data_IF_821522227862
#
_entry.id   IF_821522227862
#
_cell.length_a   1.000
_cell.length_b   1.000
_cell.length_c   1.000
_cell.angle_alpha   90.00
_cell.angle_beta   90.00
_cell.angle_gamma   90.00
#
_symmetry.space_group_name_H-M   'P 1'
#
loop_
_entity.id
_entity.type
_entity.pdbx_description
1 polymer ?
#
# COMPACT_ATOMS: atom_id res chain seq x y z
N UNK A 1 -15.82 9.37 -16.60
CA UNK A 1 -15.05 10.66 -16.31
C UNK A 1 -15.88 12.09 -15.59
N UNK A 2 -15.32 12.06 -14.37
CA UNK A 2 -15.47 13.46 -13.92
C UNK A 2 -15.27 14.86 -14.34
N UNK A 3 -15.57 16.06 -14.93
CA UNK A 3 -15.35 17.13 -15.16
C UNK A 3 -14.45 17.51 -13.89
N UNK A 4 -13.05 17.94 -14.74
CA UNK A 4 -12.19 18.56 -13.86
C UNK A 4 -11.93 19.83 -13.35
N UNK A 5 -12.80 20.47 -14.02
CA UNK A 5 -13.28 21.82 -13.81
C UNK A 5 -14.62 22.34 -12.67
N UNK A 6 -15.32 21.08 -12.53
CA UNK A 6 -16.25 21.02 -11.89
C UNK A 6 -15.88 21.43 -10.12
N UNK A 7 -16.75 22.06 -9.52
CA UNK A 7 -16.64 22.65 -8.25
C UNK A 7 -16.61 21.36 -7.10
N UNK A 8 -16.36 20.87 -6.40
CA UNK A 8 -15.87 19.43 -5.39
C UNK A 8 -14.77 18.16 -6.54
N UNK A 9 -14.46 18.42 -7.64
CA UNK A 9 -13.96 17.19 -8.15
C UNK A 9 -12.27 16.92 -7.42
N UNK A 10 -11.68 17.93 -6.95
CA UNK A 10 -10.55 17.15 -5.66
C UNK A 10 -10.91 16.63 -4.65
N UNK A 11 -11.94 17.00 -4.01
CA UNK A 11 -12.28 15.90 -2.79
C UNK A 11 -13.12 14.99 -3.65
N UNK A 12 -13.93 14.59 -4.58
CA UNK A 12 -14.18 13.73 -5.34
C UNK A 12 -12.82 12.81 -5.54
N UNK A 13 -12.10 13.36 -6.19
CA UNK A 13 -11.04 12.53 -6.86
C UNK A 13 -10.20 11.78 -5.48
N UNK A 14 -10.32 12.68 -4.70
CA UNK A 14 -9.66 11.93 -3.42
C UNK A 14 -10.04 11.29 -2.37
N UNK A 15 -11.55 11.19 -2.38
CA UNK A 15 -12.48 10.05 -2.16
C UNK A 15 -12.41 8.85 -2.83
N UNK A 16 -12.37 8.93 -4.06
CA UNK A 16 -11.76 7.81 -5.29
C UNK A 16 -10.82 7.19 -4.84
N UNK A 17 -10.05 7.70 -4.72
CA UNK A 17 -8.67 7.15 -4.40
C UNK A 17 -8.26 6.64 -2.69
N UNK A 18 -9.02 6.90 -1.55
CA UNK A 18 -9.29 6.26 -0.47
C UNK A 18 -10.15 5.30 -0.67
N UNK A 19 -11.58 4.93 -1.41
CA UNK A 19 -12.04 4.39 -1.52
C UNK A 19 -11.38 2.86 -2.29
N UNK A 20 -10.52 3.47 -3.52
CA UNK A 20 -10.02 2.49 -4.33
C UNK A 20 -9.01 1.40 -3.04
N UNK A 21 -8.47 2.30 -1.76
CA UNK A 21 -7.84 1.41 -1.10
C UNK A 21 -8.56 0.36 -0.54
N UNK A 22 -10.05 1.26 0.45
CA UNK A 22 -10.33 0.47 1.27
C UNK A 22 -11.52 -0.74 0.74
N UNK A 23 -12.04 -0.52 -0.51
CA UNK A 23 -12.70 -1.22 -1.07
C UNK A 23 -12.06 -3.15 -1.18
N UNK A 24 -10.76 -3.61 -0.90
CA UNK A 24 -10.26 -4.87 -0.70
C UNK A 24 -10.67 -5.14 0.27
N UNK A 25 -10.63 -4.54 1.30
CA UNK A 25 -11.01 -4.94 2.81
C UNK A 25 -12.35 -5.02 3.06
N UNK A 26 -12.82 -3.98 2.87
CA UNK A 26 -14.76 -3.94 3.00
C UNK A 26 -15.31 -5.30 2.15
N UNK A 27 -14.84 -5.56 1.13
CA UNK A 27 -15.24 -6.50 0.20
C UNK A 27 -15.31 -8.00 0.68
N UNK A 28 -13.92 -8.27 0.92
CA UNK A 28 -13.20 -9.43 1.89
C UNK A 28 -13.69 -9.40 3.14
N UNK A 29 -14.81 -8.34 4.21
CA UNK A 29 -15.36 -8.72 5.08
C UNK A 29 -16.51 -8.87 4.52
N UNK A 30 -17.47 -8.51 3.96
CA UNK A 30 -18.71 -8.17 3.12
C UNK A 30 -18.72 -9.83 2.77
N UNK A 31 -17.96 -10.56 1.88
CA UNK A 31 -17.84 -11.62 1.49
C UNK A 31 -17.46 -12.92 2.22
N UNK A 32 -16.78 -12.46 3.22
CA UNK A 32 -16.58 -13.48 4.37
C UNK A 32 -17.97 -13.66 5.46
N UNK A 33 -18.25 -12.54 5.56
CA UNK A 33 -19.69 -12.39 6.23
C UNK A 33 -20.55 -13.33 6.05
N UNK A 34 -20.99 -13.36 4.31
CA UNK A 34 -21.76 -13.61 3.88
C UNK A 34 -21.59 -15.41 4.12
N UNK A 35 -20.47 -15.58 3.35
CA UNK A 35 -19.93 -16.99 3.41
C UNK A 35 -20.77 -18.01 4.68
N UNK A 36 -20.18 -17.14 6.04
CA UNK A 36 -20.21 -17.56 7.68
C UNK A 36 -22.25 -17.62 7.22
N UNK A 37 -22.43 -16.28 7.05
CA UNK A 37 -24.05 -16.47 7.52
C UNK A 37 -24.81 -17.47 6.66
N UNK A 38 -24.52 -17.66 5.17
CA UNK A 38 -24.70 -18.74 4.81
C UNK A 38 -24.75 -20.11 5.07
N UNK A 39 -23.40 -20.24 5.82
CA UNK A 39 -23.27 -21.55 6.70
C UNK A 39 -24.26 -22.35 7.90
N UNK A 40 -24.91 -21.05 8.39
CA UNK A 40 -25.53 -20.70 9.65
C UNK A 40 -27.22 -21.09 9.20
N UNK A 41 -27.81 -20.76 7.87
CA UNK A 41 -29.35 -21.00 6.93
C UNK A 41 -29.23 -21.92 7.26
N UNK A 42 -30.50 -22.53 7.05
CA UNK A 42 -31.03 -24.20 6.63
C UNK A 42 -30.55 -24.69 5.25
N UNK A 43 -30.33 -25.96 4.84
CA UNK A 43 -29.91 -26.23 3.69
C UNK A 43 -31.20 -25.75 2.36
N UNK A 44 -32.04 -26.05 2.78
CA UNK A 44 -33.16 -25.25 1.46
C UNK A 44 -32.93 -23.90 1.41
N UNK A 45 -32.48 -23.06 2.21
CA UNK A 45 -32.53 -21.56 2.28
C UNK A 45 -31.10 -21.20 1.59
N UNK A 46 -30.16 -22.02 2.02
CA UNK A 46 -28.57 -21.92 1.30
C UNK A 46 -28.97 -22.21 0.17
N UNK A 47 -29.10 -23.15 -0.32
CA UNK A 47 -29.59 -23.92 -1.61
C UNK A 47 -30.08 -23.07 -2.59
N UNK A 48 -31.54 -22.80 -2.08
CA UNK A 48 -32.12 -21.60 -2.67
C UNK A 48 -31.11 -19.97 -2.93
N UNK A 49 -30.56 -19.65 -2.04
CA UNK A 49 -29.42 -18.70 -2.35
C UNK A 49 -28.16 -18.76 -3.18
N UNK A 50 -27.87 -20.14 -2.99
CA UNK A 50 -26.65 -20.29 -4.38
C UNK A 50 -27.41 -20.62 -5.22
N UNK A 51 -28.65 -21.00 -5.86
CA UNK A 51 -29.32 -20.72 -7.29
C UNK A 51 -29.30 -19.71 -7.52
N UNK A 52 -29.89 -18.64 -6.74
CA UNK A 52 -30.16 -17.36 -7.29
C UNK A 52 -29.17 -16.44 -7.59
N UNK A 53 -27.92 -16.96 -6.75
CA UNK A 53 -26.33 -16.44 -7.75
C UNK A 53 -25.82 -17.02 -8.99
N UNK A 54 -25.99 -17.91 -9.10
CA UNK A 54 -26.27 -18.89 -10.35
C UNK A 54 -27.07 -18.35 -11.50
N UNK A 55 -28.45 -18.37 -11.10
CA UNK A 55 -29.06 -17.66 -12.11
C UNK A 55 -28.75 -16.08 -12.55
N UNK A 56 -28.46 -15.36 -11.52
CA UNK A 56 -27.87 -14.30 -11.72
C UNK A 56 -26.55 -14.64 -13.06
N UNK A 57 -25.87 -15.19 -12.06
CA UNK A 57 -24.09 -15.45 -13.29
C UNK A 57 -24.77 -15.64 -14.50
N UNK A 58 -25.31 -16.35 -14.88
CA UNK A 58 -26.13 -16.84 -15.92
C UNK A 58 -26.45 -15.89 -16.77
N UNK A 59 -27.44 -15.07 -16.39
CA UNK A 59 -28.30 -13.63 -16.88
C UNK A 59 -27.11 -12.65 -17.27
N UNK A 60 -26.24 -12.45 -16.32
CA UNK A 60 -24.74 -11.52 -16.80
C UNK A 60 -24.75 -12.20 -17.28
N UNK A 61 -24.06 -13.49 -18.41
CA UNK A 61 -23.08 -13.54 -19.27
C UNK A 61 -23.74 -13.20 -20.73
N UNK A 62 -25.34 -14.02 -20.36
CA UNK A 62 -26.25 -13.73 -21.40
C UNK A 62 -26.37 -12.36 -22.11
N UNK A 63 -26.16 -11.43 -20.86
CA UNK A 63 -26.01 -9.91 -21.41
C UNK A 63 -25.42 -9.16 -21.36
N UNK A 64 -23.94 -10.07 -21.42
CA UNK A 64 -22.64 -9.27 -21.88
C UNK A 64 -22.28 -10.16 -23.14
N UNK A 65 -22.88 -11.53 -23.34
CA UNK A 65 -22.90 -12.22 -24.83
C UNK A 65 -23.66 -11.16 -25.66
N UNK A 66 -24.67 -10.81 -24.90
CA UNK A 66 -25.70 -9.91 -26.20
C UNK A 66 -25.44 -8.73 -26.74
N UNK A 67 -24.87 -7.56 -25.37
CA UNK A 67 -23.44 -6.63 -25.66
C UNK A 67 -22.76 -6.65 -26.77
N UNK A 68 -21.83 -8.03 -26.69
CA UNK A 68 -21.04 -8.07 -27.23
C UNK A 68 -20.95 -8.55 -28.52
N UNK A 69 -21.92 -9.19 -29.36
CA UNK A 69 -23.00 -9.26 -30.19
C UNK A 69 -23.58 -7.81 -30.82
N UNK A 70 -23.93 -6.92 -30.14
CA UNK A 70 -24.36 -5.81 -30.57
C UNK A 70 -23.30 -5.27 -30.96
N UNK A 71 -22.40 -5.19 -30.21
CA UNK A 71 -21.24 -4.16 -30.67
C UNK A 71 -20.40 -4.59 -31.69
N UNK A 72 -20.66 -5.71 -32.24
CA UNK A 72 -19.74 -6.74 -33.57
C UNK A 72 -20.91 -5.99 -34.84
N UNK A 73 -22.36 -6.22 -34.31
CA UNK A 73 -23.43 -6.02 -35.19
C UNK A 73 -23.37 -4.83 -35.75
N UNK A 74 -23.08 -3.72 -34.56
CA UNK A 74 -22.68 -2.29 -35.01
C UNK A 74 -21.66 -1.88 -35.57
N UNK A 75 -20.27 -2.62 -35.64
CA UNK A 75 -19.03 -2.57 -36.27
C UNK A 75 -19.60 -3.11 -37.72
N UNK A 76 -20.12 -4.14 -38.11
CA UNK A 76 -20.36 -5.01 -39.50
C UNK A 76 -21.47 -3.71 -39.91
N UNK A 77 -22.30 -3.04 -39.72
CA UNK A 77 -22.68 -2.02 -40.28
C UNK A 77 -22.12 -0.99 -40.63
N UNK A 78 -21.60 -0.37 -40.07
CA UNK A 78 -20.39 0.90 -40.06
C UNK A 78 -19.75 0.55 -41.24
N UNK A 79 -19.47 -0.92 -41.53
CA UNK A 79 -18.74 -1.53 -42.48
C UNK A 79 -19.01 -1.54 -44.00
N UNK A 80 -20.38 -1.74 -43.85
CA UNK A 80 -21.22 -1.53 -45.03
C UNK A 80 -21.82 -0.29 -45.51
N UNK A 81 -21.72 0.56 -44.21
CA UNK A 81 -22.31 2.06 -44.84
C UNK A 81 -21.16 2.81 -45.50
N UNK A 82 -19.87 2.61 -45.41
CA UNK A 82 -18.64 3.02 -46.17
C UNK A 82 -18.67 2.89 -47.60
N UNK A 83 -18.76 1.10 -47.77
CA UNK A 83 -18.34 0.65 -48.87
C UNK A 83 -19.57 0.16 -49.80
N UNK A 84 -20.72 1.37 -49.47
CA UNK A 84 -21.72 1.49 -50.30
C UNK A 84 -22.10 2.55 -51.64
N UNK A 85 -20.48 3.23 -52.12
CA UNK A 85 -20.51 4.06 -53.34
C UNK A 85 -19.11 3.91 -53.71
N UNK A 86 -19.76 2.74 -54.66
CA UNK A 86 -18.16 2.93 -55.41
C UNK A 86 -18.42 1.82 -56.88
N UNK A 87 -19.43 2.57 -58.26
CA UNK A 87 -19.53 1.77 -58.81
C UNK A 87 -17.66 1.33 -59.81
N UNK A 88 -17.97 0.30 -60.05
CA UNK A 88 -17.19 -0.26 -61.70
C UNK A 88 -16.14 1.12 -62.41
N UNK A 89 -14.90 0.89 -61.96
CA UNK A 89 -13.88 1.49 -62.90
C UNK A 89 -12.63 0.11 -63.13
N UNK A 90 -12.18 -0.74 -64.12
CA UNK A 90 -11.73 -1.45 -64.32
C UNK A 90 -10.52 -0.03 -64.57
N UNK A 91 -9.26 -0.73 -63.61
CA UNK A 91 -7.53 -0.25 -64.33
C UNK A 91 -6.64 -1.13 -63.56
N UNK A 92 -6.30 -1.70 -64.88
CA UNK A 92 -4.44 -2.59 -63.97
C UNK A 92 -3.60 -1.45 -63.62
N UNK A 93 -3.08 -1.71 -62.73
CA UNK A 93 -2.22 -1.30 -63.31
C UNK A 93 -0.66 -1.72 -61.79
N UNK A 94 0.21 -2.81 -62.22
CA UNK A 94 0.88 -2.66 -60.90
C UNK A 94 2.32 -2.21 -61.01
N UNK A 95 2.14 -1.45 -59.62
CA UNK A 95 3.54 -0.75 -59.22
C UNK A 95 3.63 -0.71 -57.45
N UNK A 96 4.58 -1.18 -57.07
CA UNK A 96 5.26 -1.40 -55.70
C UNK A 96 5.27 0.51 -55.27
N UNK A 97 5.80 0.61 -54.05
CA UNK A 97 6.57 1.74 -53.21
C UNK A 97 5.81 2.40 -52.38
N UNK A 98 5.92 2.97 -50.99
CA UNK A 98 6.21 3.86 -50.02
C UNK A 98 6.20 5.18 -50.43
N UNK A 99 5.34 5.41 -49.47
CA UNK A 99 5.42 7.19 -48.93
C UNK A 99 5.09 8.54 -49.81
N UNK A 100 3.50 8.92 -48.93
CA UNK A 100 3.46 10.36 -48.50
C UNK A 100 2.78 10.76 -47.95
N UNK A 101 2.73 10.38 -46.26
CA UNK A 101 1.92 11.08 -45.33
C UNK A 101 1.86 12.78 -45.54
N UNK A 102 1.00 13.04 -45.97
CA UNK A 102 0.60 14.56 -45.46
C UNK A 102 -0.91 14.47 -45.34
N UNK A 103 -1.51 13.82 -44.33
CA UNK A 103 -2.17 14.84 -43.45
C UNK A 103 -2.20 14.17 -41.75
N UNK A 104 -2.17 14.84 -40.61
CA UNK A 104 -1.99 14.70 -39.41
C UNK A 104 -3.16 13.90 -38.89
N UNK A 105 -3.79 13.08 -39.64
CA UNK A 105 -4.71 11.93 -38.79
C UNK A 105 -4.02 10.84 -38.57
N UNK A 106 -4.30 10.91 -36.68
CA UNK A 106 -4.00 9.86 -35.74
C UNK A 106 -4.06 8.29 -36.05
N UNK A 107 -3.16 7.98 -36.79
CA UNK A 107 -3.33 6.42 -36.90
C UNK A 107 -4.58 5.79 -37.18
N UNK A 108 -4.89 5.45 -35.50
CA UNK A 108 -7.01 5.03 -35.20
C UNK A 108 -7.76 5.65 -36.43
N UNK A 109 -7.39 6.70 -36.78
CA UNK A 109 -8.70 7.05 -37.44
C UNK A 109 -8.29 6.77 -39.05
N UNK A 110 -7.68 5.85 -39.30
CA UNK A 110 -7.40 5.16 -40.79
C UNK A 110 -7.75 4.20 -40.88
N UNK A 111 -9.02 3.89 -40.86
CA UNK A 111 -9.80 2.53 -41.48
C UNK A 111 -9.08 1.57 -41.69
N UNK A 112 -8.09 1.56 -43.24
CA UNK A 112 -7.98 0.81 -43.09
C UNK A 112 -6.70 0.18 -42.84
N UNK A 113 -5.36 1.35 -42.54
CA UNK A 113 -4.37 0.97 -41.66
C UNK A 113 -5.17 0.31 -40.06
N UNK A 114 -6.21 0.22 -39.38
CA UNK A 114 -6.01 -0.21 -38.76
C UNK A 114 -6.80 -1.28 -38.74
N UNK A 115 -7.17 -1.66 -39.74
CA UNK A 115 -8.05 -3.22 -40.47
C UNK A 115 -6.40 -3.77 -40.65
N UNK A 116 -6.05 -3.19 -41.31
CA UNK A 116 -4.24 -3.87 -41.64
C UNK A 116 -3.22 -4.75 -40.53
N UNK A 117 -3.13 -3.23 -39.34
CA UNK A 117 -2.38 -3.44 -38.05
C UNK A 117 -3.43 -4.96 -37.62
N UNK A 118 -4.89 -4.59 -37.71
CA UNK A 118 -5.87 -5.89 -36.62
C UNK A 118 -5.33 -6.99 -37.81
N UNK A 119 -5.42 -7.27 -38.76
CA UNK A 119 -4.59 -8.54 -39.31
C UNK A 119 -3.07 -8.76 -38.91
N UNK A 120 -2.29 -7.83 -39.27
CA UNK A 120 -1.08 -8.07 -38.68
C UNK A 120 -0.78 -8.57 -37.23
N UNK A 121 -1.16 -7.89 -36.13
CA UNK A 121 -1.91 -8.51 -35.16
C UNK A 121 -1.98 -9.62 -34.78
N UNK A 122 -2.85 -10.33 -35.98
CA UNK A 122 -3.45 -11.39 -35.32
C UNK A 122 -2.79 -12.06 -36.14
N UNK A 123 -2.21 -12.64 -36.80
CA UNK A 123 -0.87 -12.99 -37.67
C UNK A 123 0.22 -13.21 -36.76
N UNK A 124 0.75 -11.95 -36.03
CA UNK A 124 2.41 -11.93 -35.67
C UNK A 124 1.81 -12.61 -33.75
N UNK A 125 0.37 -12.32 -33.32
CA UNK A 125 0.28 -12.71 -31.95
C UNK A 125 -1.00 -13.48 -31.81
N UNK A 126 -1.66 -14.08 -32.94
CA UNK A 126 -3.38 -14.61 -32.45
C UNK A 126 -3.92 -13.95 -31.90
N UNK A 127 -5.29 -14.40 -31.95
CA UNK A 127 -6.22 -14.16 -30.95
C UNK A 127 -6.03 -13.58 -29.05
N UNK A 128 -5.37 -12.43 -28.98
CA UNK A 128 -5.02 -12.16 -27.54
C UNK A 128 -6.54 -11.19 -27.04
N UNK A 129 -6.94 -11.79 -25.78
CA UNK A 129 -8.11 -10.63 -25.22
C UNK A 129 -7.33 -9.42 -24.77
N UNK A 130 -8.01 -8.27 -24.55
CA UNK A 130 -7.58 -7.51 -24.65
C UNK A 130 -7.57 -7.37 -22.99
N UNK A 131 -6.21 -7.40 -22.09
CA UNK A 131 -5.93 -7.06 -21.26
C UNK A 131 -4.35 -6.68 -20.82
N UNK A 132 -4.01 -5.90 -20.06
CA UNK A 132 -2.51 -5.48 -19.39
C UNK A 132 -1.92 -6.67 -20.03
N UNK A 133 -0.82 -6.00 -19.84
CA UNK A 133 0.84 -7.02 -20.41
C UNK A 133 0.58 -8.12 -21.14
N UNK A 134 -0.46 -8.26 -22.03
CA UNK A 134 -1.00 -9.10 -23.33
C UNK A 134 0.22 -9.73 -23.99
N UNK A 135 1.66 -8.74 -24.37
CA UNK A 135 2.48 -9.52 -25.19
C UNK A 135 3.57 -10.19 -23.93
N UNK A 136 3.66 -10.67 -22.54
CA UNK A 136 4.59 -11.40 -21.88
C UNK A 136 4.35 -12.77 -22.54
N UNK A 137 5.47 -13.63 -22.57
CA UNK A 137 4.94 -15.28 -23.24
C UNK A 137 5.12 -16.18 -21.83
N UNK A 138 5.96 -15.44 -20.56
CA UNK A 138 5.74 -16.16 -20.01
C UNK A 138 5.60 -15.58 -18.46
N UNK A 139 4.51 -16.13 -17.73
CA UNK A 139 4.11 -15.64 -16.73
C UNK A 139 4.05 -16.92 -15.72
N UNK A 140 5.37 -17.95 -15.40
CA UNK A 140 6.03 -18.73 -14.23
C UNK A 140 5.25 -17.65 -13.05
N UNK A 141 4.37 -17.98 -12.30
CA UNK A 141 4.39 -17.67 -11.06
C UNK A 141 5.25 -17.90 -9.62
N UNK A 142 6.32 -17.16 -9.92
CA UNK A 142 7.36 -17.49 -8.95
C UNK A 142 6.56 -17.04 -7.40
N UNK A 143 6.12 -17.61 -6.48
CA UNK A 143 5.91 -17.24 -5.02
C UNK A 143 6.93 -15.75 -4.62
N UNK A 144 5.67 -15.08 -4.46
CA UNK A 144 5.99 -14.28 -2.99
C UNK A 144 7.15 -14.52 -2.12
N UNK A 145 8.12 -13.45 -2.68
CA UNK A 145 9.64 -13.48 -1.30
C UNK A 145 9.95 -11.78 -1.44
N UNK A 146 9.50 -10.93 -0.57
CA UNK A 146 9.68 -9.88 0.39
C UNK A 146 10.69 -9.16 -0.83
N UNK A 147 10.05 -8.13 -1.17
CA UNK A 147 10.71 -6.58 -1.30
C UNK A 147 9.42 -5.33 -1.04
N UNK A 148 9.83 -4.59 -0.18
CA UNK A 148 9.37 -3.37 0.07
C UNK A 148 9.45 -2.47 -1.57
N UNK A 149 8.55 -1.49 -1.58
CA UNK A 149 8.06 -1.14 -2.50
C UNK A 149 6.73 -0.96 -3.32
N UNK A 150 5.99 -0.09 -2.54
CA UNK A 150 4.41 0.14 -3.28
C UNK A 150 4.59 0.99 -4.11
N UNK A 151 4.17 0.44 -5.22
CA UNK A 151 3.91 1.09 -6.59
C UNK A 151 2.61 0.95 -6.82
N UNK A 152 1.35 1.64 -6.44
CA UNK A 152 0.16 1.69 -6.70
C UNK A 152 -0.57 2.21 -7.80
N UNK A 153 -0.17 1.50 -8.98
CA UNK A 153 -1.21 1.47 -9.91
C UNK A 153 -1.68 0.11 -10.29
N UNK A 154 -2.36 -0.19 -9.69
CA UNK A 154 -3.00 -1.62 -10.03
C UNK A 154 -4.03 -1.62 -9.50
N UNK A 155 -4.95 -1.19 -10.19
CA UNK A 155 -6.57 -0.92 -9.76
C UNK A 155 -7.18 -2.38 -10.44
N UNK A 156 -5.86 -2.81 -11.27
CA UNK A 156 -6.33 -4.02 -11.41
C UNK A 156 -6.19 -5.87 -10.91
N UNK A 157 -5.86 -5.65 -9.73
CA UNK A 157 -5.27 -6.85 -8.93
C UNK A 157 -6.00 -7.44 -8.94
N UNK A 158 -7.94 -6.90 -8.24
CA UNK A 158 -8.59 -7.81 -7.43
C UNK A 158 -9.34 -8.58 -8.46
N UNK A 159 -9.71 -7.97 -9.55
CA UNK A 159 -10.57 -8.68 -10.93
C UNK A 159 -9.39 -9.64 -11.29
N UNK A 160 -8.29 -9.42 -11.39
CA UNK A 160 -7.30 -10.63 -12.14
C UNK A 160 -7.15 -11.72 -11.49
N UNK A 161 -7.11 -11.73 -10.18
CA UNK A 161 -7.50 -13.29 -9.30
C UNK A 161 -8.38 -13.69 -9.06
N UNK A 162 -9.88 -13.54 -9.79
CA UNK A 162 -11.16 -13.58 -10.17
C UNK A 162 -10.90 -14.11 -11.55
N UNK A 163 -10.11 -13.37 -12.42
CA UNK A 163 -10.23 -13.71 -13.80
C UNK A 163 -9.44 -14.30 -13.91
N UNK A 164 -8.13 -14.58 -13.01
CA UNK A 164 -7.18 -15.63 -13.10
C UNK A 164 -7.66 -17.06 -12.38
N UNK A 165 -9.06 -17.79 -12.18
CA UNK A 165 -9.78 -18.52 -11.67
C UNK A 165 -10.22 -18.66 -13.48
N UNK A 166 -10.95 -17.56 -13.85
CA UNK A 166 -11.72 -17.90 -15.36
C UNK A 166 -10.67 -17.79 -16.34
N UNK A 167 -9.33 -18.04 -16.24
CA UNK A 167 -8.70 -17.99 -17.61
C UNK A 167 -7.72 -19.17 -17.67
N UNK A 168 -7.80 -20.06 -16.43
CA UNK A 168 -7.65 -21.75 -16.90
C UNK A 168 -9.03 -22.37 -17.87
N UNK A 169 -9.81 -21.63 -17.88
CA UNK A 169 -11.08 -22.35 -18.79
C UNK A 169 -11.17 -21.73 -20.51
N UNK A 170 -10.16 -20.73 -20.51
CA UNK A 170 -10.50 -19.99 -22.20
C UNK A 170 -9.17 -20.98 -23.16
N UNK A 171 -8.59 -21.89 -23.01
CA UNK A 171 -7.72 -23.04 -24.19
C UNK A 171 -7.87 -24.04 -24.13
N UNK A 172 -9.81 -24.43 -24.49
CA UNK A 172 -9.90 -26.15 -25.32
C UNK A 172 -10.91 -26.68 -25.18
N UNK A 173 -11.34 -25.86 -26.45
CA UNK A 173 -12.16 -26.56 -27.28
C UNK A 173 -11.86 -26.85 -28.89
N UNK A 174 -11.58 -27.88 -28.66
CA UNK A 174 -10.94 -29.20 -29.43
C UNK A 174 -10.54 -30.19 -29.31
N UNK A 175 -11.62 -31.59 -28.50
CA UNK A 175 -10.85 -32.88 -28.00
C UNK A 175 -10.56 -32.75 -26.89
N UNK A 176 -11.30 -32.64 -25.93
CA UNK A 176 -11.28 -33.63 -24.65
C UNK A 176 -13.10 -33.75 -23.89
N UNK A 177 -13.73 -34.27 -24.40
CA UNK A 177 -14.82 -34.43 -23.09
C UNK A 177 -14.64 -35.52 -22.00
N UNK A 178 -13.87 -34.96 -21.03
CA UNK A 178 -13.36 -35.92 -20.07
C UNK A 178 -13.56 -34.84 -18.90
N UNK A 179 -14.27 -34.83 -18.34
CA UNK A 179 -14.48 -33.56 -16.88
C UNK A 179 -14.25 -32.71 -16.41
N UNK A 180 -14.61 -31.53 -16.50
CA UNK A 180 -14.29 -30.56 -15.61
C UNK A 180 -15.79 -31.08 -14.41
N UNK A 181 -14.53 -31.32 -13.05
CA UNK A 181 -14.97 -31.41 -11.90
C UNK A 181 -16.17 -30.87 -11.62
N UNK A 182 -17.86 -30.92 -10.85
CA UNK A 182 -18.54 -30.56 -10.57
C UNK A 182 -18.97 -29.32 -10.01
N UNK A 183 -17.17 -29.53 -9.23
CA UNK A 183 -17.01 -28.83 -7.96
C UNK A 183 -16.16 -27.73 -8.66
N UNK A 184 -15.44 -27.58 -10.12
CA UNK A 184 -14.74 -26.52 -10.43
C UNK A 184 -15.88 -25.52 -11.42
N UNK A 185 -16.64 -25.86 -11.58
CA UNK A 185 -17.95 -25.21 -12.90
C UNK A 185 -18.67 -24.37 -11.93
N UNK A 186 -18.70 -23.03 -12.02
CA UNK A 186 -19.68 -22.16 -11.38
C UNK A 186 -20.86 -21.61 -11.55
N UNK A 187 -21.54 -22.34 -12.41
CA UNK A 187 -22.82 -22.86 -12.80
C UNK A 187 -23.60 -23.83 -12.07
N UNK A 188 -22.74 -24.80 -11.03
CA UNK A 188 -22.97 -25.96 -10.37
C UNK A 188 -23.02 -25.22 -8.57
N UNK A 189 -23.95 -26.03 -8.22
CA UNK A 189 -23.95 -26.04 -6.30
C UNK A 189 -22.70 -26.46 -5.79
N UNK A 190 -22.02 -27.21 -6.14
CA UNK A 190 -21.00 -27.61 -5.76
C UNK A 190 -19.98 -26.71 -5.69
N UNK A 191 -19.55 -26.09 -6.40
CA UNK A 191 -18.76 -24.92 -6.91
C UNK A 191 -18.62 -24.27 -5.12
N UNK A 192 -20.08 -23.40 -5.28
CA UNK A 192 -20.31 -22.53 -4.31
C UNK A 192 -20.20 -23.14 -2.92
N UNK A 193 -20.74 -23.92 -2.79
CA UNK A 193 -20.47 -25.09 -1.39
C UNK A 193 -19.10 -25.80 -0.94
N UNK A 194 -18.52 -25.97 -1.79
CA UNK A 194 -16.94 -26.19 -1.35
C UNK A 194 -16.18 -24.99 -0.42
N UNK A 195 -16.93 -23.84 -0.81
CA UNK A 195 -16.05 -22.45 -0.53
C UNK A 195 -16.79 -22.13 1.15
N UNK A 196 -17.37 -22.94 1.08
CA UNK A 196 -18.89 -22.44 2.27
C UNK A 196 -17.70 -23.06 4.06
N UNK A 197 -17.64 -22.40 5.35
CA UNK A 197 -16.99 -22.49 5.94
C UNK A 197 -17.43 -23.29 7.01
N UNK A 198 -17.31 -24.79 6.69
CA UNK A 198 -18.29 -25.51 7.16
C UNK A 198 -17.46 -25.68 8.49
N UNK A 199 -16.08 -26.37 8.44
CA UNK A 199 -15.18 -27.08 9.61
C UNK A 199 -15.17 -25.80 10.44
N UNK A 200 -14.99 -26.01 11.71
CA UNK A 200 -13.99 -24.64 12.44
C UNK A 200 -12.82 -24.48 12.25
N UNK A 201 -11.91 -25.10 11.16
CA UNK A 201 -10.25 -24.59 10.51
C UNK A 201 -10.94 -23.70 9.68
N UNK A 202 -12.03 -24.27 8.98
CA UNK A 202 -11.66 -23.40 7.57
C UNK A 202 -12.95 -21.61 7.97
N UNK A 203 -13.93 -21.92 9.44
CA UNK A 203 -14.22 -20.65 10.10
C UNK A 203 -13.22 -19.78 10.43
N UNK A 204 -12.46 -20.91 11.23
CA UNK A 204 -10.89 -19.68 11.63
C UNK A 204 -10.47 -18.74 10.81
N UNK A 205 -9.67 -19.41 9.41
CA UNK A 205 -9.23 -18.94 8.47
C UNK A 205 -10.05 -17.78 7.99
N UNK A 206 -11.52 -18.29 7.76
CA UNK A 206 -12.79 -17.15 7.11
C UNK A 206 -11.99 -15.58 8.36
N UNK A 207 -12.07 -15.80 9.57
CA UNK A 207 -12.33 -15.04 10.67
C UNK A 207 -11.00 -14.31 10.38
N UNK A 208 -9.82 -15.30 9.98
CA UNK A 208 -8.29 -14.58 9.95
C UNK A 208 -8.35 -13.08 9.13
N UNK A 209 -9.48 -13.99 7.85
CA UNK A 209 -9.44 -12.71 6.25
C UNK A 209 -10.24 -11.33 7.12
N UNK A 210 -11.50 -11.52 7.74
CA UNK A 210 -12.62 -10.72 8.49
C UNK A 210 -11.74 -10.08 9.47
N UNK A 211 -10.81 -10.11 10.23
CA UNK A 211 -9.80 -9.64 11.32
C UNK A 211 -9.13 -8.80 10.61
N UNK A 212 -8.47 -8.86 9.52
CA UNK A 212 -7.48 -8.33 8.68
C UNK A 212 -8.18 -7.03 8.06
N UNK A 213 -9.15 -7.57 7.33
CA UNK A 213 -10.34 -6.56 6.59
C UNK A 213 -10.54 -5.39 7.48
N UNK A 214 -11.04 -5.36 9.02
CA UNK A 214 -11.54 -4.82 9.78
C UNK A 214 -10.52 -3.77 10.42
N UNK A 215 -9.43 -4.48 10.53
CA UNK A 215 -8.33 -3.38 11.27
C UNK A 215 -8.01 -2.42 9.93
N UNK A 216 -7.74 -3.42 8.42
CA UNK A 216 -6.84 -2.53 7.75
C UNK A 216 -8.24 -0.95 7.87
N UNK A 217 -9.64 -1.44 7.15
CA UNK A 217 -10.63 -0.55 6.76
C UNK A 217 -10.56 0.37 7.98
N UNK A 218 -10.71 -0.03 9.42
CA UNK A 218 -11.06 1.01 10.26
C UNK A 218 -9.73 1.84 10.26
N UNK A 219 -8.75 1.88 9.80
CA UNK A 219 -7.16 2.18 10.05
C UNK A 219 -7.57 3.19 8.35
N UNK A 220 -7.79 2.93 7.30
CA UNK A 220 -8.24 3.65 6.25
C UNK A 220 -9.26 4.72 6.35
N UNK A 221 -10.64 4.44 7.09
CA UNK A 221 -11.09 5.27 7.67
C UNK A 221 -10.73 6.22 8.86
N UNK A 222 -10.39 6.26 9.82
CA UNK A 222 -9.64 6.90 10.70
C UNK A 222 -8.88 7.97 9.81
N UNK A 223 -7.48 7.50 9.03
CA UNK A 223 -6.56 8.09 8.35
C UNK A 223 -6.59 9.38 7.46
N UNK A 224 -7.43 8.52 6.18
CA UNK A 224 -7.58 8.83 4.66
C UNK A 224 -8.73 9.65 4.92
N UNK A 225 -10.34 8.60 4.97
CA UNK A 225 -11.61 9.13 4.85
C UNK A 225 -11.81 10.12 5.92
N UNK A 226 -11.15 10.19 6.97
CA UNK A 226 -11.28 10.95 8.32
C UNK A 226 -13.04 10.56 9.22
N UNK A 227 -13.63 9.83 8.46
CA UNK A 227 -14.85 9.53 9.24
C UNK A 227 -14.61 8.54 10.24
N UNK A 228 -14.77 9.50 11.10
CA UNK A 228 -14.48 9.12 13.02
C UNK A 228 -15.59 8.45 13.35
N UNK A 229 -17.18 8.24 13.09
CA UNK A 229 -17.89 7.20 13.36
C UNK A 229 -17.56 6.24 12.60
N UNK A 230 -17.58 6.33 11.52
CA UNK A 230 -17.65 4.61 10.78
C UNK A 230 -15.90 4.11 10.84
N UNK A 231 -14.93 4.89 11.03
CA UNK A 231 -13.75 3.65 12.13
C UNK A 231 -14.08 3.15 13.32
N UNK A 232 -14.47 4.10 13.99
CA UNK A 232 -15.56 3.39 15.37
C UNK A 232 -16.16 2.33 15.86
N UNK A 233 -16.86 2.24 14.32
CA UNK A 233 -17.71 1.19 14.23
C UNK A 233 -17.16 0.40 13.49
N UNK A 234 -16.35 0.17 12.70
CA UNK A 234 -15.07 -1.36 12.66
C UNK A 234 -14.68 -1.44 13.38
N UNK A 235 -13.66 -0.90 14.00
CA UNK A 235 -12.82 -1.29 15.05
C UNK A 235 -13.13 -1.48 15.70
N UNK A 236 -14.27 -0.93 16.55
CA UNK A 236 -15.59 -1.36 17.98
C UNK A 236 -15.56 -3.33 17.38
N UNK A 237 -16.28 -3.51 16.12
CA UNK A 237 -16.69 -4.80 15.90
C UNK A 237 -15.41 -5.78 15.67
N UNK A 238 -14.03 -5.41 15.48
CA UNK A 238 -12.99 -6.01 15.46
C UNK A 238 -12.68 -6.45 16.86
N UNK A 239 -12.28 -5.70 17.59
CA UNK A 239 -12.03 -5.26 19.15
C UNK A 239 -13.13 -6.39 20.32
N UNK A 240 -14.48 -6.29 19.73
CA UNK A 240 -15.70 -7.50 20.21
C UNK A 240 -15.65 -7.92 19.80
N UNK A 241 -15.83 -8.80 18.34
CA UNK A 241 -15.94 -9.81 18.06
C UNK A 241 -15.03 -11.28 17.63
N UNK A 242 -13.95 -10.74 17.42
CA UNK A 242 -12.70 -11.09 17.63
C UNK A 242 -11.23 -10.54 19.02
N UNK A 243 -11.71 -11.38 19.63
CA UNK A 243 -10.76 -10.65 21.25
C UNK A 243 -9.51 -11.72 21.02
N UNK A 244 -9.60 -12.92 19.98
CA UNK A 244 -8.65 -13.44 19.50
C UNK A 244 -7.24 -12.65 18.39
N UNK A 245 -7.69 -11.73 18.38
CA UNK A 245 -7.11 -10.98 17.15
C UNK A 245 -5.36 -10.43 17.55
N UNK A 246 -4.30 -11.11 16.40
CA UNK A 246 -3.08 -11.32 17.09
C UNK A 246 -2.71 -9.66 17.67
N UNK A 247 -2.56 -8.95 16.94
CA UNK A 247 -2.44 -7.12 16.76
C UNK A 247 -3.75 -6.84 17.50
N UNK A 248 -3.90 -7.04 18.44
CA UNK A 248 -4.76 -6.37 19.56
C UNK A 248 -4.05 -5.08 20.22
N UNK A 249 -3.49 -5.01 20.75
CA UNK A 249 -2.82 -3.69 21.16
C UNK A 249 -2.94 -2.53 20.49
N UNK A 250 -2.21 -3.18 19.01
CA UNK A 250 -2.28 -1.69 17.76
C UNK A 250 -3.81 -1.67 17.75
N UNK A 251 -4.91 -2.18 17.49
CA UNK A 251 -6.21 -2.15 17.43
C UNK A 251 -6.63 -1.32 18.60
N UNK A 252 -6.21 -1.93 19.57
CA UNK A 252 -6.95 -0.79 20.53
C UNK A 252 -5.85 0.24 20.53
N UNK A 253 -4.89 0.69 20.24
CA UNK A 253 -4.32 1.85 19.90
C UNK A 253 -4.63 3.00 18.99
N UNK A 254 -4.67 2.25 17.88
CA UNK A 254 -5.68 2.87 16.85
C UNK A 254 -7.06 4.01 17.15
N UNK A 255 -7.71 2.53 18.36
CA UNK A 255 -8.95 3.15 18.74
C UNK A 255 -8.36 4.37 19.62
N UNK A 256 -7.76 4.53 20.65
CA UNK A 256 -7.33 5.34 21.74
C UNK A 256 -6.97 7.14 20.32
N UNK A 257 -6.02 6.68 19.49
CA UNK A 257 -5.63 7.97 18.54
C UNK A 257 -6.67 8.02 17.54
N UNK A 258 -7.65 7.35 17.29
CA UNK A 258 -9.08 7.85 16.94
C UNK A 258 -10.18 8.45 17.92
N UNK A 259 -10.53 8.04 18.73
CA UNK A 259 -11.62 9.05 19.94
C UNK A 259 -10.46 10.59 20.27
N UNK A 260 -9.09 10.23 20.61
CA UNK A 260 -8.04 11.37 21.01
C UNK A 260 -8.24 12.24 19.84
N UNK A 261 -8.35 12.28 18.84
CA UNK A 261 -8.39 12.79 17.35
C UNK A 261 -9.72 13.76 17.57
N UNK A 262 -10.79 12.45 17.59
CA UNK A 262 -12.17 13.07 17.69
C UNK A 262 -12.67 13.83 18.51
N UNK A 263 -12.05 13.88 19.72
CA UNK A 263 -12.00 14.90 21.31
C UNK A 263 -13.06 14.02 22.02
N UNK A 264 -13.26 12.44 21.64
CA UNK A 264 -13.94 11.86 22.76
C UNK A 264 -13.15 10.99 24.10
N UNK A 265 -12.96 12.13 24.94
CA UNK A 265 -11.99 11.92 25.86
C UNK A 265 -12.49 10.99 26.67
N UNK A 266 -13.43 10.68 27.24
CA UNK A 266 -13.93 9.61 28.16
C UNK A 266 -13.54 8.15 27.48
N UNK A 267 -13.96 8.11 26.26
CA UNK A 267 -14.21 6.49 25.36
C UNK A 267 -12.28 6.45 25.33
N UNK A 268 -11.27 7.59 24.96
CA UNK A 268 -10.54 7.46 24.63
C UNK A 268 -9.32 6.93 25.86
N UNK A 269 -10.19 7.83 27.14
CA UNK A 269 -9.56 7.25 28.54
C UNK A 269 -9.80 5.28 29.04
N UNK A 270 -11.04 5.37 28.51
CA UNK A 270 -11.53 3.98 28.27
C UNK A 270 -11.19 2.81 27.79
N UNK A 271 -10.43 3.42 26.15
CA UNK A 271 -9.36 2.53 25.43
C UNK A 271 -8.06 2.15 26.46
N UNK A 272 -7.63 3.58 26.71
CA UNK A 272 -6.24 3.62 27.48
C UNK A 272 -6.44 2.54 28.53
N UNK A 273 -7.57 2.35 29.80
CA UNK A 273 -7.26 1.64 30.68
C UNK A 273 -7.54 0.08 30.13
N UNK A 274 -8.46 -0.15 28.96
CA UNK A 274 -8.37 -1.21 28.78
C UNK A 274 -6.92 -1.75 28.33
N UNK A 275 -6.09 -1.07 27.29
CA UNK A 275 -4.53 -1.60 27.30
C UNK A 275 -3.44 -1.62 28.34
N UNK A 276 -3.88 -1.17 29.30
CA UNK A 276 -3.41 -0.59 30.66
C UNK A 276 -3.50 -2.14 31.60
N UNK A 277 -4.84 -2.71 31.80
CA UNK A 277 -5.37 -3.65 31.77
C UNK A 277 -4.68 -5.26 31.34
N UNK A 278 -5.22 -5.27 30.14
CA UNK A 278 -4.88 -6.37 29.27
C UNK A 278 -3.90 -6.51 28.83
N UNK A 279 -2.74 -5.59 28.65
CA UNK A 279 -1.63 -5.60 27.86
C UNK A 279 -0.60 -4.68 28.65
N UNK A 280 -0.45 -5.05 29.80
CA UNK A 280 0.69 -4.29 30.96
C UNK A 280 1.87 -3.65 30.09
N UNK A 281 2.58 -4.50 30.00
CA UNK A 281 4.06 -4.97 29.11
C UNK A 281 4.25 -4.49 27.98
N UNK A 282 3.09 -4.31 27.23
CA UNK A 282 3.35 -4.17 25.80
C UNK A 282 3.83 -2.74 25.81
N UNK A 283 4.44 -2.24 24.64
CA UNK A 283 5.65 -0.98 24.55
C UNK A 283 4.39 0.10 24.19
N UNK A 284 3.55 -0.19 23.23
CA UNK A 284 2.49 0.48 23.30
C UNK A 284 1.69 0.79 24.42
N UNK A 285 1.69 0.09 25.32
CA UNK A 285 0.71 0.13 26.44
C UNK A 285 1.45 1.03 27.64
N UNK A 286 2.69 0.95 27.80
CA UNK A 286 3.76 1.93 27.92
C UNK A 286 3.96 3.21 27.81
N UNK A 287 3.55 3.35 26.48
CA UNK A 287 3.69 4.62 26.15
C UNK A 287 2.29 5.47 26.01
N UNK A 288 1.42 5.25 25.61
CA UNK A 288 0.09 5.32 26.42
C UNK A 288 -0.41 5.93 27.61
N UNK A 289 0.22 5.30 28.66
CA UNK A 289 0.26 5.27 29.99
C UNK A 289 1.06 6.19 30.58
N UNK A 290 2.00 6.28 29.88
CA UNK A 290 2.72 7.77 30.36
C UNK A 290 2.33 8.86 30.74
N UNK A 291 2.65 9.25 32.00
CA UNK A 291 2.58 10.70 32.83
C UNK A 291 2.35 11.98 31.45
N UNK A 292 3.54 11.94 30.90
CA UNK A 292 3.99 12.67 29.99
C UNK A 292 3.63 12.67 28.45
N UNK A 293 3.06 11.67 28.14
CA UNK A 293 2.62 11.54 27.04
C UNK A 293 1.96 12.29 25.66
N UNK A 294 0.85 13.06 26.25
CA UNK A 294 -0.11 13.89 25.77
C UNK A 294 1.13 15.68 25.46
N UNK A 295 2.27 15.57 26.49
CA UNK A 295 2.94 16.53 26.68
C UNK A 295 3.95 16.05 25.15
N UNK A 296 4.86 14.84 25.40
CA UNK A 296 5.87 14.14 24.42
C UNK A 296 5.15 14.22 22.96
N UNK A 297 3.97 13.55 23.20
CA UNK A 297 2.82 13.66 21.90
C UNK A 297 3.13 15.31 20.72
N UNK A 298 3.20 16.43 21.58
CA UNK A 298 2.72 17.09 21.20
C UNK A 298 4.22 18.60 21.40
N UNK A 299 5.06 18.36 21.93
CA UNK A 299 6.01 18.89 22.04
C UNK A 299 7.11 18.21 22.12
N UNK A 300 7.43 17.04 22.14
CA UNK A 300 8.62 15.86 22.46
C UNK A 300 9.71 16.50 21.23
N UNK A 301 9.50 16.51 19.46
CA UNK A 301 10.24 17.34 18.98
C UNK A 301 11.26 18.06 19.28
N UNK A 302 10.32 19.51 19.58
CA UNK A 302 10.68 20.76 20.04
C UNK A 302 11.53 20.82 21.38
N UNK A 303 10.91 19.64 21.97
CA UNK A 303 11.91 19.25 23.47
C UNK A 303 13.55 18.83 22.92
N UNK A 304 13.27 17.56 22.10
CA UNK A 304 14.45 17.02 20.81
C UNK A 304 15.45 17.72 20.52
N UNK A 305 14.94 18.90 19.62
CA UNK A 305 15.62 19.89 19.16
C UNK A 305 16.44 20.82 19.72
N UNK A 306 15.73 21.07 20.93
CA UNK A 306 16.12 21.82 21.78
C UNK A 306 17.10 21.22 22.84
N UNK A 307 17.17 19.83 23.40
CA UNK A 307 18.19 19.36 23.77
C UNK A 307 19.67 18.91 23.09
N UNK A 308 19.40 18.77 21.48
CA UNK A 308 20.58 18.64 20.94
C UNK A 308 21.21 20.12 20.10
N UNK A 309 20.22 20.95 20.53
CA UNK A 309 20.90 22.37 20.39
C UNK A 309 21.73 22.78 21.21
N UNK A 310 21.40 22.54 22.57
CA UNK A 310 22.23 22.42 23.86
C UNK A 310 23.42 21.71 23.96
N UNK A 311 22.89 20.10 23.49
CA UNK A 311 24.35 19.56 23.18
C UNK A 311 24.82 19.64 22.12
N UNK A 312 24.85 20.71 21.41
CA UNK A 312 25.78 21.01 20.49
C UNK A 312 26.48 22.13 20.60
N UNK A 313 25.83 22.97 21.21
CA UNK A 313 26.29 24.26 22.05
C UNK A 313 27.35 23.77 23.15
N UNK A 314 27.04 22.96 24.07
CA UNK A 314 28.04 22.39 24.56
C UNK A 314 29.59 21.57 24.08
N UNK A 315 29.33 21.10 23.03
CA UNK A 315 30.32 20.46 22.55
C UNK A 315 31.51 21.52 21.77
N UNK A 316 30.80 22.51 21.50
CA UNK A 316 31.57 23.81 20.67
C UNK A 316 32.23 24.67 21.28
N UNK A 317 31.70 24.80 23.00
CA UNK A 317 32.20 25.11 23.87
C UNK A 317 33.16 24.48 24.85
N UNK A 318 33.65 22.98 24.69
CA UNK A 318 34.23 21.83 25.23
C UNK A 318 33.66 21.62 26.52
N UNK A 319 32.07 21.86 27.08
CA UNK A 319 31.60 21.66 27.70
C UNK A 319 31.86 20.16 28.06
N UNK A 320 32.94 19.42 27.81
CA UNK A 320 32.63 17.61 28.19
C UNK A 320 30.87 17.00 29.11
N UNK A 321 31.09 17.60 30.25
CA UNK A 321 30.11 17.05 30.98
C UNK A 321 28.62 17.23 30.53
N UNK A 322 28.42 18.55 30.13
CA UNK A 322 27.16 18.87 29.48
C UNK A 322 26.43 18.24 28.18
N UNK A 323 27.46 17.53 27.27
CA UNK A 323 27.74 16.54 26.45
C UNK A 323 27.38 15.38 26.88
N UNK A 324 27.88 14.85 27.75
CA UNK A 324 27.36 13.54 28.47
C UNK A 324 26.11 13.58 29.29
N UNK A 325 25.54 14.26 29.87
CA UNK A 325 24.27 14.64 30.87
C UNK A 325 23.29 14.18 29.77
N UNK A 326 23.87 15.57 28.26
CA UNK A 326 22.59 15.67 27.69
C UNK A 326 22.44 14.09 26.77
N UNK A 327 23.85 13.59 26.34
CA UNK A 327 23.87 12.14 25.43
C UNK A 327 23.14 11.48 26.74
N UNK A 328 23.01 11.17 27.94
CA UNK A 328 22.49 10.22 28.84
C UNK A 328 20.86 10.51 28.61
N UNK A 329 20.39 11.48 28.90
CA UNK A 329 19.09 12.02 28.76
C UNK A 329 18.27 12.12 27.20
N UNK A 330 19.01 11.81 26.50
CA UNK A 330 18.66 11.92 25.17
C UNK A 330 18.49 10.03 24.80
N UNK A 331 19.43 9.28 25.27
CA UNK A 331 19.60 8.25 25.79
C UNK A 331 18.09 7.40 26.12
N UNK A 332 17.84 7.92 27.34
CA UNK A 332 16.96 7.71 28.17
C UNK A 332 15.17 7.97 27.88
N UNK A 333 15.08 9.29 27.38
CA UNK A 333 13.81 10.05 26.49
C UNK A 333 13.96 9.46 25.55
N UNK A 334 14.64 9.69 24.94
CA UNK A 334 14.48 9.56 23.06
C UNK A 334 15.48 8.55 22.49
N UNK A 335 15.11 7.33 23.10
CA UNK A 335 15.60 6.36 22.23
C UNK A 335 15.88 5.84 20.52
N UNK A 336 14.17 6.63 20.30
CA UNK A 336 14.29 6.53 18.65
C UNK A 336 14.01 7.48 18.37
N UNK A 337 14.28 8.52 19.15
CA UNK A 337 14.19 10.26 18.50
C UNK A 337 14.70 10.53 17.11
N UNK A 338 14.93 11.47 16.41
CA UNK A 338 14.96 11.55 15.16
C UNK A 338 16.47 12.83 15.40
N UNK A 339 17.01 12.83 16.60
CA UNK A 339 18.28 13.06 16.70
C UNK A 339 18.69 12.39 17.35
N UNK A 340 18.42 11.28 17.87
CA UNK A 340 19.61 10.35 18.12
C UNK A 340 20.57 9.85 17.77
N UNK A 341 20.73 9.41 16.24
CA UNK A 341 22.37 9.24 15.65
C UNK A 341 23.06 10.50 16.12
N UNK A 342 22.77 11.86 16.31
CA UNK A 342 23.39 12.88 16.08
C UNK A 342 23.91 13.37 17.27
N UNK A 343 23.01 12.81 18.82
CA UNK A 343 23.57 12.60 19.74
C UNK A 343 24.44 11.26 19.97
N UNK A 344 24.73 10.43 19.49
CA UNK A 344 25.78 9.65 19.44
C UNK A 344 27.02 9.76 18.86
N UNK A 345 26.31 10.35 17.63
CA UNK A 345 28.03 11.17 17.08
C UNK A 345 28.46 12.32 17.53
N UNK A 346 27.59 13.28 17.95
CA UNK A 346 28.03 13.95 19.16
C UNK A 346 29.47 13.72 20.29
N UNK A 347 28.39 12.99 21.17
CA UNK A 347 29.18 12.02 22.20
C UNK A 347 30.47 11.13 22.10
N UNK A 348 30.76 10.62 20.46
CA UNK A 348 32.00 10.18 19.87
C UNK A 348 33.12 10.73 19.83
N UNK A 349 32.35 12.16 18.94
CA UNK A 349 33.53 12.93 18.75
C UNK A 349 34.07 14.06 20.01
N UNK A 350 32.94 14.34 21.33
CA UNK A 350 33.79 14.97 22.07
C UNK A 350 34.54 14.21 23.24
N UNK A 351 34.67 12.77 22.79
CA UNK A 351 35.35 11.71 23.27
C UNK A 351 36.46 11.26 22.42
N UNK A 352 36.63 11.71 21.46
CA UNK A 352 37.76 11.53 20.28
C UNK A 352 39.14 11.42 20.57
N UNK A 353 39.37 12.50 21.20
CA UNK A 353 40.76 12.83 22.27
C UNK A 353 40.97 11.87 23.50
N UNK A 354 40.28 11.50 24.11
CA UNK A 354 39.81 10.91 25.77
C UNK A 354 40.05 9.66 25.77
N UNK A 355 38.74 8.80 25.02
CA UNK A 355 38.55 7.72 24.80
C UNK A 355 39.77 6.83 24.49
N UNK A 356 39.06 5.00 24.55
CA UNK A 356 40.10 3.99 24.02
C UNK A 356 39.32 4.22 22.34
N UNK A 357 40.15 3.97 21.45
CA UNK A 357 40.06 3.87 20.06
C UNK A 357 39.27 2.27 19.97
N UNK A 358 39.29 1.80 20.89
CA UNK A 358 38.54 0.30 20.83
C UNK A 358 36.60 1.02 21.02
N UNK A 359 36.53 1.29 22.07
CA UNK A 359 35.67 2.18 22.48
C UNK A 359 34.64 3.04 21.65
N UNK A 360 35.23 4.09 20.97
CA UNK A 360 34.71 4.49 19.97
C UNK A 360 34.46 3.90 18.59
N UNK A 361 35.59 3.35 18.14
CA UNK A 361 35.19 2.29 16.97
C UNK A 361 34.28 1.38 17.12
N UNK A 362 33.89 0.56 18.55
CA UNK A 362 32.53 -0.11 18.91
C UNK A 362 30.86 0.23 18.53
N UNK A 363 31.30 2.36 19.42
CA UNK A 363 29.80 2.80 19.21
C UNK A 363 29.49 3.21 17.88
N UNK A 364 30.51 3.48 16.93
CA UNK A 364 30.72 3.91 15.73
C UNK A 364 29.94 2.99 14.94
N UNK A 365 30.48 1.80 14.88
CA UNK A 365 29.39 0.28 14.35
C UNK A 365 28.33 0.46 14.23
N UNK A 366 28.14 0.34 15.94
CA UNK A 366 26.62 -0.01 16.73
C UNK A 366 25.59 1.67 15.90
N UNK A 367 26.00 2.73 15.53
CA UNK A 367 25.69 4.03 14.86
C UNK A 367 24.92 3.41 13.86
N UNK A 368 25.97 3.02 13.29
CA UNK A 368 25.91 2.69 11.77
C UNK A 368 24.72 1.52 11.18
N UNK A 369 25.38 0.74 12.01
CA UNK A 369 24.16 -0.55 12.07
C UNK A 369 22.71 -0.37 12.70
N UNK A 370 22.74 0.74 14.14
CA UNK A 370 21.19 0.97 13.78
C UNK A 370 20.61 2.31 13.40
N UNK A 371 21.45 2.90 12.03
CA UNK A 371 21.21 4.59 11.83
C UNK A 371 21.60 4.18 10.03
N UNK A 372 21.52 3.26 9.18
CA UNK A 372 22.21 3.15 8.30
C UNK A 372 22.54 5.01 7.25
N UNK A 373 20.85 5.39 7.43
CA UNK A 373 20.19 6.33 6.27
C UNK A 373 20.24 7.41 6.95
N UNK A 374 21.15 7.67 8.09
CA UNK A 374 21.05 8.82 8.90
C UNK A 374 22.32 9.65 7.99
N UNK A 375 22.07 11.44 8.28
CA UNK A 375 22.89 12.17 8.24
C UNK A 375 24.21 12.55 8.23
N UNK A 376 24.12 11.80 9.51
CA UNK A 376 25.95 11.52 10.20
C UNK A 376 26.46 10.61 9.72
N UNK A 377 25.81 9.02 9.16
CA UNK A 377 26.14 7.99 8.78
C UNK A 377 28.03 8.22 7.62
N UNK A 378 27.42 8.70 6.73
CA UNK A 378 28.51 9.46 6.09
C UNK A 378 30.34 9.59 6.63
N UNK A 379 29.88 10.42 7.49
CA UNK A 379 30.51 10.93 8.30
C UNK A 379 31.43 10.16 9.43
N UNK A 380 30.38 9.47 10.22
CA UNK A 380 30.76 8.23 11.01
C UNK A 380 31.49 7.02 10.91
N UNK A 381 31.38 7.17 9.36
CA UNK A 381 31.71 5.61 8.42
C UNK A 381 33.05 5.82 8.02
N UNK A 382 33.16 7.22 7.90
CA UNK A 382 34.75 7.41 7.60
C UNK A 382 36.05 7.63 8.64
N UNK A 383 35.25 8.71 10.14
CA UNK A 383 35.81 8.56 11.11
C UNK A 383 36.45 7.61 11.40
N UNK A 384 35.26 5.93 11.41
CA UNK A 384 35.60 4.87 12.16
C UNK A 384 36.45 4.22 11.07
N UNK A 385 36.33 4.11 9.78
CA UNK A 385 37.71 3.56 8.66
C UNK A 385 38.97 3.97 8.81
N UNK A 386 38.60 5.72 9.58
CA UNK A 386 39.95 5.99 10.24
C UNK A 386 40.68 5.81 11.06
N UNK A 387 39.91 5.21 12.13
CA UNK A 387 40.70 4.60 13.57
C UNK A 387 41.00 3.16 13.48
N UNK A 388 39.96 2.66 12.26
CA UNK A 388 40.74 1.22 12.48
C UNK A 388 42.05 1.06 11.50
N UNK A 389 42.08 2.38 10.55
CA UNK A 389 43.19 2.15 10.14
C UNK A 389 44.25 2.95 10.48
N UNK A 390 44.55 2.76 12.09
CA UNK A 390 45.45 3.52 12.94
C UNK A 390 45.85 4.63 12.36
N UNK A 391 45.14 5.78 11.63
CA UNK A 391 45.20 7.43 11.79
C UNK A 391 45.09 7.49 13.01
N UNK A 392 46.40 8.84 13.35
CA UNK A 392 46.25 9.39 14.68
C UNK A 392 45.61 10.18 14.69
N UNK A 393 44.27 10.57 15.60
CA UNK A 393 43.55 11.56 16.11
C UNK A 393 44.32 12.80 15.99
N UNK A 394 43.83 13.58 15.29
CA UNK A 394 44.64 14.82 15.17
C UNK A 394 43.62 15.89 16.50
N UNK A 395 44.82 16.82 17.33
CA UNK A 395 43.89 17.55 18.53
C UNK A 395 43.27 18.45 17.76
N UNK A 396 42.89 18.79 16.51
CA UNK A 396 42.19 19.76 16.26
C UNK A 396 40.70 19.62 16.06
N UNK A 397 39.59 20.37 16.43
CA UNK A 397 37.98 20.23 16.92
C UNK A 397 37.84 20.12 15.51
N UNK A 398 36.65 19.16 15.20
CA UNK A 398 36.07 19.33 14.04
C UNK A 398 34.78 20.45 13.87
N UNK A 399 35.44 20.75 12.88
CA UNK A 399 34.04 22.13 12.53
C UNK A 399 32.96 21.15 11.88
N UNK A 400 31.86 20.98 12.98
CA UNK A 400 30.87 20.23 12.12
C UNK A 400 30.11 21.13 11.57
N UNK A 401 30.39 23.18 11.40
CA UNK A 401 29.43 24.06 11.14
C UNK A 401 28.87 24.03 9.86
N UNK A 402 29.88 23.11 8.58
CA UNK A 402 29.35 22.86 7.20
C UNK A 402 28.31 21.45 7.18
N UNK A 403 28.70 20.57 8.08
CA UNK A 403 26.96 19.95 7.84
C UNK A 403 25.39 20.48 8.32
N UNK A 404 25.85 20.99 9.43
CA UNK A 404 25.16 21.83 9.99
C UNK A 404 24.32 23.21 9.07
N UNK A 405 24.94 24.13 8.44
CA UNK A 405 24.46 24.91 7.78
C UNK A 405 23.37 24.78 6.44
N UNK A 406 24.11 23.19 6.35
CA UNK A 406 22.83 22.76 4.79
C UNK A 406 21.39 22.24 5.78
N UNK A 407 21.60 21.95 6.99
CA UNK A 407 19.75 21.74 7.11
C UNK A 407 19.78 22.37 8.21
N UNK A 408 19.65 23.39 8.36
CA UNK A 408 19.08 25.50 8.71
C UNK A 408 18.47 25.23 7.50
N UNK A 409 19.36 25.63 6.16
CA UNK A 409 19.02 25.79 5.04
C UNK A 409 17.83 25.13 4.64
N UNK A 410 17.87 23.79 4.73
CA UNK A 410 16.71 22.62 4.24
C UNK A 410 15.53 23.11 5.44
N UNK A 411 15.79 23.22 6.81
CA UNK A 411 14.62 23.77 7.53
C UNK A 411 13.82 24.79 7.47
N UNK A 412 14.62 25.78 6.89
CA UNK A 412 13.91 27.21 6.64
C UNK A 412 13.52 26.98 5.53
N UNK A 413 13.95 26.20 4.21
CA UNK A 413 13.09 26.52 2.86
C UNK A 413 11.76 25.37 3.21
N UNK A 414 11.61 24.34 4.38
CA UNK A 414 10.47 23.78 4.56
C UNK A 414 9.94 24.50 5.37
N UNK A 415 9.90 25.71 6.21
CA UNK A 415 9.47 26.56 6.74
C UNK A 415 8.55 27.69 6.21
N UNK A 416 9.69 27.90 5.13
CA UNK A 416 9.14 28.76 3.89
C UNK A 416 8.33 28.33 3.01
N UNK A 417 8.06 26.83 2.64
CA UNK A 417 7.61 26.17 1.63
C UNK A 417 5.89 25.95 2.72
N UNK A 418 5.85 26.20 3.64
CA UNK A 418 4.43 25.98 5.12
C UNK A 418 3.80 27.05 5.17
N UNK A 419 4.54 28.68 5.23
CA UNK A 419 4.46 29.54 5.39
C UNK A 419 3.74 30.35 4.13
N UNK A 420 3.49 29.97 3.00
CA UNK A 420 3.06 30.82 1.80
C UNK A 420 1.73 30.62 1.19
#
# INVERSE_FOLDING_TARGET
>A
LIDKSREGYAEASRRSKVLDKLVPFTSAVHLQDSLQALVLMPEAERNAAIDRVIEALKKKEEEERKASKDSAAAARMAENQDGGNGNNANTNTNSNTNANAKDGTWYFYNSLLVMQGKEDFRKRWGNRKNEDNWRRSNRTVVSMEQTEGYDYEADDSLSALQDSIAAKEGVEEETAADSVSAADDPHRREYYLAQLPFTPEAKEESDKIIMDGLYNAGVIEKNDLEDFPLAAETLTRLTRDYPSFEQMPEALYEMFLLYSRWGRTEEARTIRDRLAADFPDHDLTKMVTDPDFEWNARYGREIEDSLYAATYTAYRLRDHAAVETNFARSTEKHPKGLNRPKFIFVHVLDRLATAPVADLTKELRELLEAFPESDVSPMAGMILKGLESGRAIGSGHFDLASLWNRRTAAADSLAAAAGG
#
